data_IF_384742374348
#
_entry.id   IF_384742374348
#
_cell.length_a   1.000
_cell.length_b   1.000
_cell.length_c   1.000
_cell.angle_alpha   90.00
_cell.angle_beta   90.00
_cell.angle_gamma   90.00
#
_symmetry.space_group_name_H-M   'P 1'
#
loop_
_entity.id
_entity.type
_entity.pdbx_description
1 polymer ?
#
# COMPACT_ATOMS: atom_id res chain seq x y z
N UNK A 1 12.30 10.21 -8.69
CA UNK A 1 13.06 10.77 -7.89
C UNK A 1 12.83 10.51 -6.21
N UNK A 2 14.00 10.35 -5.15
CA UNK A 2 14.01 9.81 -4.14
C UNK A 2 12.97 9.93 -2.84
N UNK A 3 12.20 10.46 -2.77
CA UNK A 3 11.03 10.68 -2.10
C UNK A 3 9.77 10.88 -2.17
N UNK A 4 8.88 10.25 -1.42
CA UNK A 4 7.08 9.78 -1.54
C UNK A 4 6.61 10.46 -0.31
N UNK A 5 5.64 11.23 -0.74
CA UNK A 5 4.53 11.81 0.21
C UNK A 5 3.67 11.29 -0.18
N UNK A 6 2.81 10.80 1.14
CA UNK A 6 1.38 10.28 0.65
C UNK A 6 0.57 9.95 2.14
N UNK A 7 -0.63 9.84 1.86
CA UNK A 7 -1.27 9.60 2.67
C UNK A 7 -2.30 8.85 1.93
N UNK A 8 -3.01 7.54 3.33
CA UNK A 8 -3.65 6.37 3.17
C UNK A 8 -4.90 6.85 4.19
N UNK A 9 -5.92 5.85 3.76
CA UNK A 9 -7.30 5.71 3.89
C UNK A 9 -7.73 4.46 3.28
N UNK A 10 -8.28 4.48 4.27
CA UNK A 10 -9.51 2.92 4.04
C UNK A 10 -10.85 3.72 3.46
N UNK A 11 -11.59 1.98 2.50
CA UNK A 11 -12.72 2.50 1.26
C UNK A 11 -13.70 2.39 1.96
N UNK A 12 -14.79 3.20 2.05
CA UNK A 12 -16.25 2.73 2.24
C UNK A 12 -16.54 1.49 1.14
N UNK A 13 -17.65 0.79 1.77
CA UNK A 13 -17.71 -1.02 1.34
C UNK A 13 -18.83 -1.04 -0.26
N UNK A 14 -19.38 0.85 -0.62
CA UNK A 14 -19.56 1.33 -1.68
C UNK A 14 -18.94 1.62 -2.84
N UNK A 15 -17.77 1.40 -2.67
CA UNK A 15 -16.93 1.63 -3.64
C UNK A 15 -16.89 0.98 -4.79
N UNK A 16 -17.56 1.78 -5.98
CA UNK A 16 -17.66 0.80 -7.48
C UNK A 16 -16.18 1.21 -8.04
N UNK A 17 -15.19 0.35 -8.87
CA UNK A 17 -13.91 0.72 -10.04
C UNK A 17 -14.85 1.22 -10.82
N UNK A 18 -14.58 2.21 -11.80
CA UNK A 18 -15.03 2.29 -12.93
C UNK A 18 -14.21 2.40 -13.83
N UNK A 19 -13.31 1.45 -13.86
CA UNK A 19 -12.07 1.25 -14.57
C UNK A 19 -11.42 -0.18 -14.83
N UNK A 20 -10.97 -0.71 -15.56
CA UNK A 20 -10.05 -1.83 -14.98
C UNK A 20 -8.55 -1.81 -14.06
N UNK A 21 -8.06 -2.77 -13.95
CA UNK A 21 -7.98 -2.12 -12.82
C UNK A 21 -6.34 -2.96 -12.91
N UNK A 22 -5.29 -3.00 -12.68
CA UNK A 22 -3.84 -3.61 -12.68
C UNK A 22 -3.85 -3.84 -11.73
N UNK A 23 -3.66 -5.81 -11.53
CA UNK A 23 -3.10 -7.32 -11.07
C UNK A 23 -1.82 -7.04 -10.69
N UNK A 24 -1.53 -7.21 -9.22
CA UNK A 24 -0.27 -7.25 -8.88
C UNK A 24 0.02 -7.93 -7.59
N UNK A 25 1.42 -8.30 -8.01
CA UNK A 25 1.89 -9.56 -6.66
C UNK A 25 3.30 -8.95 -6.25
N UNK A 26 3.65 -8.75 -5.10
CA UNK A 26 4.52 -7.99 -4.37
C UNK A 26 4.84 -9.39 -3.17
N UNK A 27 6.40 -8.54 -2.64
CA UNK A 27 6.44 -9.57 -1.99
C UNK A 27 8.45 -8.45 -1.54
N UNK A 28 8.86 -8.87 -0.58
CA UNK A 28 9.99 -8.20 0.05
C UNK A 28 11.03 -9.27 0.31
N UNK A 29 11.96 -8.54 0.01
CA UNK A 29 13.66 -9.34 0.64
C UNK A 29 13.75 -8.74 1.80
N UNK A 30 13.77 -7.55 2.18
CA UNK A 30 13.91 -6.70 3.19
C UNK A 30 12.68 -5.95 3.85
N UNK A 31 12.37 -6.39 4.98
CA UNK A 31 11.24 -6.22 5.96
C UNK A 31 11.56 -5.04 6.97
N UNK A 32 12.89 -4.70 6.77
CA UNK A 32 13.05 -4.35 8.10
C UNK A 32 12.78 -2.42 7.94
N UNK A 33 12.05 -2.14 8.65
CA UNK A 33 11.53 -0.42 8.27
C UNK A 33 12.83 0.60 7.90
N UNK A 34 13.87 0.59 8.17
CA UNK A 34 15.02 1.52 7.71
C UNK A 34 15.76 1.48 6.32
N UNK A 35 14.91 0.26 5.75
CA UNK A 35 15.57 -0.74 4.30
C UNK A 35 14.47 -1.47 3.55
N UNK A 36 13.68 -0.89 3.34
CA UNK A 36 12.43 -1.91 3.18
C UNK A 36 12.65 -2.20 1.64
N UNK A 37 12.95 -3.25 0.81
CA UNK A 37 13.29 -3.91 -0.70
C UNK A 37 12.14 -4.55 -0.93
N UNK A 38 11.37 -3.85 -1.65
CA UNK A 38 10.15 -5.03 -2.26
C UNK A 38 10.65 -5.19 -3.54
N UNK A 39 9.94 -6.23 -3.99
CA UNK A 39 9.78 -6.55 -5.62
C UNK A 39 8.55 -6.77 -6.01
N UNK A 40 7.98 -6.91 -7.27
CA UNK A 40 6.58 -6.47 -7.66
C UNK A 40 6.31 -6.61 -9.08
N UNK A 41 5.84 -7.60 -9.12
CA UNK A 41 4.95 -8.14 -10.64
C UNK A 41 3.18 -7.06 -10.96
N UNK A 42 3.41 -6.20 -11.74
CA UNK A 42 2.32 -5.60 -11.70
C UNK A 42 1.92 -5.12 -13.66
N UNK A 43 1.17 -5.84 -13.91
CA UNK A 43 0.39 -6.19 -15.18
C UNK A 43 1.48 -6.32 -16.15
N UNK A 44 2.30 -7.08 -15.42
CA UNK A 44 3.06 -8.04 -16.36
C UNK A 44 4.41 -7.10 -16.67
N UNK A 45 4.88 -6.42 -16.04
CA UNK A 45 5.76 -5.28 -15.41
C UNK A 45 6.55 -5.71 -14.63
N UNK A 46 8.18 -5.48 -14.21
CA UNK A 46 8.51 -6.01 -13.03
C UNK A 46 9.68 -4.90 -12.32
N UNK A 47 9.25 -4.56 -11.31
CA UNK A 47 9.61 -3.76 -10.36
C UNK A 47 10.78 -3.75 -9.05
N UNK A 48 11.62 -3.19 -8.75
CA UNK A 48 12.46 -3.22 -7.55
C UNK A 48 12.19 -2.22 -6.89
N UNK A 49 11.76 -1.85 -5.98
CA UNK A 49 11.76 -0.66 -4.88
C UNK A 49 12.58 -0.93 -3.77
N UNK A 50 13.50 0.09 -2.88
CA UNK A 50 13.87 0.75 -1.96
C UNK A 50 13.58 1.29 -1.05
N UNK A 51 13.14 1.04 0.04
CA UNK A 51 12.51 2.57 0.70
C UNK A 51 13.26 2.51 2.17
N UNK A 52 13.28 4.17 2.52
CA UNK A 52 14.15 4.00 3.69
C UNK A 52 12.93 4.07 5.04
N UNK A 53 13.05 4.51 5.91
CA UNK A 53 12.24 4.74 6.99
C UNK A 53 11.08 6.05 7.11
N UNK A 54 9.95 5.54 7.27
CA UNK A 54 8.82 6.35 7.35
C UNK A 54 8.97 7.47 8.36
N UNK A 55 8.70 8.81 8.08
CA UNK A 55 8.90 10.18 8.85
C UNK A 55 7.52 10.96 8.64
N UNK A 56 6.50 10.55 9.67
CA UNK A 56 5.52 11.26 9.08
C UNK A 56 4.64 11.04 8.16
N UNK A 57 4.62 11.22 7.06
CA UNK A 57 4.06 10.76 5.69
C UNK A 57 5.20 11.26 4.58
N UNK A 58 6.14 11.11 4.98
CA UNK A 58 7.30 11.13 4.34
C UNK A 58 8.11 9.70 3.84
N UNK A 59 9.18 9.55 3.07
CA UNK A 59 9.59 8.79 2.72
C UNK A 59 10.86 8.13 1.79
N UNK A 60 11.85 8.17 1.89
CA UNK A 60 12.83 7.82 1.02
C UNK A 60 12.31 6.61 -0.22
N UNK A 61 12.07 6.77 -1.37
CA UNK A 61 11.84 5.87 -2.65
C UNK A 61 12.93 5.95 -3.48
N UNK A 62 13.06 4.77 -3.93
CA UNK A 62 13.93 4.59 -5.12
C UNK A 62 13.45 3.14 -5.61
N UNK A 63 12.87 3.51 -6.99
CA UNK A 63 11.96 2.48 -7.91
C UNK A 63 12.58 2.27 -9.01
N UNK A 64 13.00 0.99 -9.51
CA UNK A 64 13.54 1.07 -10.99
C UNK A 64 13.20 -0.15 -11.67
N UNK A 65 12.74 -0.46 -12.84
CA UNK A 65 11.81 -1.41 -13.87
C UNK A 65 13.08 -2.49 -14.03
N UNK A 66 12.70 -3.92 -13.70
CA UNK A 66 13.45 -5.01 -13.74
C UNK A 66 12.65 -5.88 -14.90
N UNK A 67 13.39 -6.63 -15.08
CA UNK A 67 13.26 -7.82 -16.39
C UNK A 67 11.68 -8.73 -15.34
N UNK A 68 10.44 -8.70 -15.99
CA UNK A 68 9.60 -9.62 -15.43
C UNK A 68 10.15 -10.98 -15.28
N UNK A 69 11.26 -11.79 -15.83
CA UNK A 69 11.39 -13.15 -15.27
C UNK A 69 12.67 -12.53 -13.75
N UNK A 70 13.23 -11.55 -13.97
CA UNK A 70 13.78 -11.57 -12.75
C UNK A 70 13.11 -10.88 -11.52
N UNK A 71 12.00 -9.87 -11.94
CA UNK A 71 11.23 -10.31 -11.01
C UNK A 71 10.06 -11.29 -10.24
N UNK A 72 9.47 -12.64 -11.24
CA UNK A 72 9.35 -14.01 -10.96
C UNK A 72 10.54 -14.62 -9.77
N UNK A 73 11.88 -14.34 -10.60
CA UNK A 73 12.47 -15.12 -9.58
C UNK A 73 12.67 -14.65 -7.86
N UNK A 74 12.75 -13.45 -7.93
CA UNK A 74 13.18 -12.68 -6.71
C UNK A 74 11.84 -13.00 -5.94
N UNK A 75 10.47 -12.89 -6.52
CA UNK A 75 9.35 -13.37 -5.71
C UNK A 75 9.47 -14.53 -5.01
N UNK A 76 10.03 -15.50 -5.63
CA UNK A 76 10.13 -16.86 -5.25
C UNK A 76 11.33 -16.70 -3.79
N UNK A 77 11.87 -15.94 -3.63
CA UNK A 77 12.94 -15.67 -2.97
C UNK A 77 12.29 -14.62 -1.56
N UNK A 78 11.22 -14.21 -1.84
CA UNK A 78 10.50 -13.63 -0.69
C UNK A 78 9.54 -14.37 0.17
N UNK A 79 9.65 -14.17 1.51
CA UNK A 79 8.36 -14.56 2.54
C UNK A 79 7.29 -14.94 2.40
N UNK A 80 6.84 -16.35 2.15
CA UNK A 80 5.51 -15.99 1.96
C UNK A 80 4.49 -15.45 3.35
N UNK A 81 3.34 -15.26 3.23
CA UNK A 81 2.57 -15.02 1.81
C UNK A 81 3.03 -13.89 1.26
N UNK A 82 3.04 -13.62 -0.25
CA UNK A 82 3.39 -12.39 -1.20
C UNK A 82 1.27 -11.33 -0.73
N UNK A 83 1.75 -10.22 -1.34
CA UNK A 83 0.85 -9.49 -0.89
C UNK A 83 0.50 -9.57 -2.45
N UNK A 84 -0.78 -9.68 -2.61
CA UNK A 84 -1.74 -9.75 -3.97
C UNK A 84 -3.07 -9.09 -4.29
N UNK A 85 -3.05 -7.92 -4.87
CA UNK A 85 -3.66 -6.80 -5.32
C UNK A 85 -4.20 -6.63 -6.32
N UNK A 86 -4.99 -6.11 -6.70
CA UNK A 86 -5.66 -4.76 -8.01
C UNK A 86 -5.29 -3.37 -7.45
N UNK A 87 -5.03 -3.05 -8.43
CA UNK A 87 -4.65 -1.40 -8.31
C UNK A 87 -5.93 -0.50 -9.20
N UNK A 88 -6.27 0.06 -8.78
CA UNK A 88 -7.27 0.95 -9.91
C UNK A 88 -6.99 2.45 -9.22
N UNK A 89 -6.58 3.08 -10.21
CA UNK A 89 -6.16 4.61 -10.67
C UNK A 89 -7.50 5.11 -10.54
N UNK A 90 -8.04 6.20 -9.78
CA UNK A 90 -8.95 6.82 -9.89
C UNK A 90 -8.45 8.73 -9.56
N UNK A 91 -9.42 9.40 -10.23
CA UNK A 91 -9.05 10.74 -10.53
C UNK A 91 -9.93 11.55 -10.50
N UNK A 92 -10.05 11.79 -9.04
CA UNK A 92 -11.34 12.65 -8.21
C UNK A 92 -10.83 13.67 -7.20
N UNK A 93 -11.44 14.70 -6.84
CA UNK A 93 -11.11 15.71 -6.04
C UNK A 93 -10.21 16.54 -6.67
N UNK A 94 -9.36 16.22 -7.74
CA UNK A 94 -8.44 17.15 -8.71
C UNK A 94 -6.48 16.67 -8.45
N UNK A 95 -7.29 15.04 -7.76
CA UNK A 95 -5.61 14.19 -7.43
C UNK A 95 -6.35 12.73 -7.82
N UNK A 96 -5.32 12.65 -8.61
CA UNK A 96 -4.85 11.15 -8.69
C UNK A 96 -4.58 10.23 -7.29
N UNK A 97 -5.57 9.15 -7.56
CA UNK A 97 -5.76 8.85 -6.00
C UNK A 97 -5.15 6.91 -6.78
N UNK A 98 -4.51 6.06 -5.82
CA UNK A 98 -4.72 4.90 -6.01
C UNK A 98 -5.07 3.86 -5.21
N UNK A 99 -6.43 2.76 -5.63
CA UNK A 99 -6.79 2.25 -4.63
C UNK A 99 -6.70 0.89 -5.03
N UNK A 100 -5.94 -0.12 -3.66
CA UNK A 100 -6.07 -1.41 -3.49
C UNK A 100 -6.80 -2.27 -3.08
N UNK A 101 -7.27 -2.92 -4.15
CA UNK A 101 -8.70 -3.98 -3.74
C UNK A 101 -7.47 -4.85 -3.18
N UNK A 102 -7.34 -5.81 -2.39
CA UNK A 102 -6.22 -6.64 -2.02
C UNK A 102 -6.95 -8.54 -1.80
N UNK A 103 -6.52 -9.29 -2.09
CA UNK A 103 -6.40 -10.65 -2.59
C UNK A 103 -5.83 -11.79 -1.50
N UNK A 104 -6.28 -13.11 -1.60
CA UNK A 104 -6.06 -13.94 -0.71
C UNK A 104 -5.97 -14.18 0.97
N UNK A 105 -4.42 -13.93 1.17
CA UNK A 105 -4.72 -13.96 2.81
C UNK A 105 -5.04 -12.42 3.38
N UNK A 106 -5.27 -11.07 2.24
CA UNK A 106 -5.81 -10.02 2.59
C UNK A 106 -7.05 -9.58 2.37
N UNK A 107 -7.82 -10.75 1.70
CA UNK A 107 -9.12 -10.17 1.26
C UNK A 107 -10.00 -9.74 2.39
N UNK A 108 -10.72 -8.54 1.45
CA UNK A 108 -11.71 -7.95 2.40
C UNK A 108 -10.81 -6.51 2.70
N UNK A 109 -9.71 -6.39 2.42
CA UNK A 109 -9.19 -4.87 2.64
C UNK A 109 -9.02 -4.13 1.45
N UNK A 110 -9.56 -2.92 1.46
CA UNK A 110 -9.54 -1.94 0.55
C UNK A 110 -8.75 -1.00 1.05
N UNK A 111 -7.77 -0.31 0.53
CA UNK A 111 -7.02 1.40 0.93
C UNK A 111 -6.85 1.88 -0.08
N UNK A 112 -6.74 3.02 0.07
CA UNK A 112 -6.82 4.14 -0.69
C UNK A 112 -5.21 4.96 -0.88
N UNK A 113 -4.21 5.51 -1.70
CA UNK A 113 -3.21 6.48 -1.27
C UNK A 113 -3.66 7.50 -2.06
N UNK A 114 -3.15 8.24 -1.93
CA UNK A 114 -2.69 9.73 -2.61
C UNK A 114 -1.59 10.09 -1.96
N UNK A 115 -0.53 10.49 -3.46
CA UNK A 115 0.43 11.05 -3.13
C UNK A 115 0.89 12.58 -3.43
N UNK A 116 1.29 12.88 -2.72
CA UNK A 116 0.98 14.75 -2.18
C UNK A 116 2.43 15.63 -2.57
N UNK A 117 2.61 16.64 -3.41
CA UNK A 117 3.98 17.32 -3.80
C UNK A 117 4.51 17.93 -2.46
N UNK A 118 3.83 18.24 -1.22
CA UNK A 118 4.04 18.75 0.16
C UNK A 118 3.28 18.06 1.40
N UNK A 119 3.83 17.98 2.67
CA UNK A 119 3.35 17.46 3.41
C UNK A 119 2.43 18.14 4.03
N UNK A 120 2.22 19.96 3.20
CA UNK A 120 1.55 20.56 3.92
C UNK A 120 0.13 20.93 2.52
N UNK A 121 0.27 20.33 1.38
CA UNK A 121 -0.98 19.95 0.13
C UNK A 121 -2.15 19.60 1.31
N UNK A 122 -3.08 20.54 0.64
CA UNK A 122 -4.39 20.47 0.73
C UNK A 122 -5.41 19.12 0.04
N UNK A 123 -6.18 18.18 0.61
CA UNK A 123 -6.67 16.96 0.25
C UNK A 123 -8.11 17.15 0.38
N UNK A 124 -9.46 17.03 -0.87
CA UNK A 124 -10.44 16.96 -0.64
C UNK A 124 -10.60 15.77 -0.61
N UNK A 125 -11.38 14.80 0.35
CA UNK A 125 -11.77 13.56 0.32
C UNK A 125 -12.64 12.98 -0.42
N UNK A 126 -12.57 12.02 -1.21
CA UNK A 126 -13.91 11.98 -2.09
C UNK A 126 -14.80 11.00 -1.70
N UNK A 127 -15.93 11.00 -2.13
CA UNK A 127 -16.73 10.44 -0.91
C UNK A 127 -16.78 8.89 -0.85
N UNK A 128 -16.08 7.72 -1.44
CA UNK A 128 -15.96 6.89 -1.09
C UNK A 128 -14.97 6.66 -0.12
N UNK A 129 -13.61 7.23 0.38
CA UNK A 129 -13.14 7.24 1.73
C UNK A 129 -13.57 7.36 3.00
N UNK A 130 -13.04 6.41 3.44
CA UNK A 130 -13.75 6.48 4.51
C UNK A 130 -12.99 6.94 5.93
N UNK A 131 -11.69 6.41 6.43
CA UNK A 131 -11.01 6.85 7.67
C UNK A 131 -9.46 6.94 7.16
N UNK A 132 -8.77 7.63 7.82
CA UNK A 132 -7.23 8.14 7.48
C UNK A 132 -6.46 7.43 8.15
N UNK A 133 -6.03 6.31 7.44
CA UNK A 133 -4.95 5.50 8.27
C UNK A 133 -3.36 5.60 8.28
N UNK A 134 -2.96 6.89 7.51
CA UNK A 134 -1.75 7.25 7.25
C UNK A 134 -0.62 7.37 8.55
N UNK A 135 0.07 6.04 8.57
CA UNK A 135 1.41 6.07 9.14
C UNK A 135 0.59 5.11 10.46
N UNK A 136 -0.60 4.47 10.59
CA UNK A 136 -0.78 3.10 10.90
C UNK A 136 -0.27 2.42 10.06
N UNK A 137 1.06 1.35 11.16
CA UNK A 137 1.81 0.07 10.34
C UNK A 137 0.97 -1.27 10.14
N UNK A 138 0.09 -1.14 10.84
CA UNK A 138 -1.04 -2.54 9.86
C UNK A 138 -1.18 -2.57 9.17
N UNK A 139 -1.41 -1.18 8.48
CA UNK A 139 -1.61 -1.06 6.77
C UNK A 139 -0.62 -1.01 5.55
N UNK A 140 0.80 -0.98 6.52
CA UNK A 140 1.19 -1.09 5.54
C UNK A 140 1.23 -2.67 4.69
N UNK A 141 1.83 -2.55 3.74
CA UNK A 141 2.05 -3.93 3.21
C UNK A 141 3.12 -4.75 3.28
N UNK A 142 4.35 -4.48 4.43
CA UNK A 142 5.24 -5.31 4.29
C UNK A 142 4.48 -5.73 5.95
N UNK A 143 3.74 -5.00 6.60
CA UNK A 143 3.40 -5.49 7.49
C UNK A 143 1.98 -7.36 7.72
N UNK A 144 1.47 -6.68 6.12
CA UNK A 144 0.32 -7.48 6.03
C UNK A 144 0.73 -8.80 4.87
N UNK A 145 2.01 -9.02 5.02
CA UNK A 145 3.06 -10.16 5.17
C UNK A 145 3.08 -10.87 6.62
N UNK A 146 3.20 -10.14 7.47
CA UNK A 146 3.55 -10.82 9.12
C UNK A 146 2.03 -11.13 9.68
N UNK A 147 1.07 -9.88 9.70
CA UNK A 147 0.05 -10.24 10.10
C UNK A 147 -1.03 -9.56 9.21
N UNK A 148 -1.63 -10.51 8.44
CA UNK A 148 -2.45 -10.72 7.33
C UNK A 148 -3.80 -9.94 7.44
N UNK A 149 -4.67 -9.20 6.92
CA UNK A 149 -6.11 -8.69 7.20
C UNK A 149 -6.98 -9.75 7.90
N UNK A 150 -6.78 -11.20 7.06
CA UNK A 150 -8.09 -12.57 7.68
C UNK A 150 -7.55 -12.97 9.14
N UNK A 151 -6.49 -12.03 9.38
CA UNK A 151 -6.22 -12.88 10.98
C UNK A 151 -6.68 -11.76 11.55
N UNK A 152 -7.15 -10.38 11.29
CA UNK A 152 -7.06 -8.81 12.17
C UNK A 152 -8.41 -9.65 12.89
N UNK A 153 -8.50 -8.43 13.94
CA UNK A 153 -9.73 -9.19 15.42
C UNK A 153 -10.58 -7.89 14.39
N UNK A 154 -12.20 -8.51 14.80
CA UNK A 154 -13.06 -7.21 14.64
C UNK A 154 -13.17 -5.51 15.19
N UNK A 155 -11.94 -5.55 16.04
CA UNK A 155 -11.40 -4.56 16.55
C UNK A 155 -10.31 -3.70 15.93
N UNK A 156 -9.46 -4.52 15.59
CA UNK A 156 -8.69 -4.05 14.63
C UNK A 156 -8.82 -3.50 13.19
N UNK A 157 -10.01 -4.45 12.87
CA UNK A 157 -10.68 -4.08 11.37
C UNK A 157 -11.50 -2.67 11.39
N UNK A 158 -11.71 -2.19 12.83
CA UNK A 158 -13.04 -1.06 12.91
C UNK A 158 -12.04 -0.01 13.72
N UNK A 159 -10.37 -0.25 13.16
CA UNK A 159 -9.97 1.24 13.88
C UNK A 159 -9.79 1.09 15.44
N UNK A 160 -10.14 0.11 16.11
CA UNK A 160 -10.63 0.17 17.53
C UNK A 160 -9.75 -1.22 18.38
N UNK A 161 -9.15 -0.71 19.18
CA UNK A 161 -8.78 0.86 20.22
C UNK A 161 -7.97 1.05 18.89
N UNK A 162 -7.82 2.56 18.87
CA UNK A 162 -7.01 3.07 18.68
C UNK A 162 -5.44 3.02 18.97
N UNK A 163 -4.48 2.31 18.56
CA UNK A 163 -2.99 2.16 19.07
C UNK A 163 -2.74 3.67 19.92
N UNK A 164 -2.46 3.94 21.74
CA UNK A 164 -1.80 4.91 21.45
C UNK A 164 -0.59 5.73 20.82
N UNK A 165 -0.96 6.61 20.11
CA UNK A 165 0.29 7.38 19.78
C UNK A 165 1.14 7.60 20.76
N UNK A 166 2.45 7.12 20.87
CA UNK A 166 3.52 7.26 21.50
C UNK A 166 4.04 8.65 21.33
N UNK A 167 3.66 9.96 22.29
CA UNK A 167 4.38 11.10 21.91
C UNK A 167 5.93 10.98 22.36
#
# INVERSE_FOLDING_TARGET
MGVEIERKFTVRADFCPQSAGTEMAQGYLSRDPQRTVRVRLAGGRGYLTVKGETRGMVRAEYEYEIPPSDARAMLALCDPPLVEKTRYVVDAAGRRWEVDVFHGANDGLVVAEVELPSETAEVTLPAWVDREVTGEKRYYNSALIVHPYHSWTAEEKSGYPRVPVEK
#
